data_IF_884786820389
#
_entry.id   IF_884786820389
#
_cell.length_a   1.000
_cell.length_b   1.000
_cell.length_c   1.000
_cell.angle_alpha   90.00
_cell.angle_beta   90.00
_cell.angle_gamma   90.00
#
_symmetry.space_group_name_H-M   'P 1'
#
loop_
_entity.id
_entity.type
_entity.pdbx_description
1 polymer ?
#
# COMPACT_ATOMS: atom_id res chain seq x y z
N UNK A 1 9.03 28.87 -27.65
CA UNK A 1 8.83 27.39 -28.11
C UNK A 1 8.84 26.81 -26.64
N UNK A 2 7.96 26.25 -26.15
CA UNK A 2 7.50 25.24 -25.12
C UNK A 2 8.23 24.13 -25.18
N UNK A 3 9.44 23.86 -24.08
CA UNK A 3 10.24 22.55 -24.18
C UNK A 3 9.18 21.89 -24.48
N UNK A 4 8.83 20.62 -24.73
CA UNK A 4 7.74 19.12 -24.37
C UNK A 4 8.45 19.25 -22.68
N UNK A 5 7.20 18.85 -22.22
CA UNK A 5 7.48 17.87 -20.94
C UNK A 5 8.57 16.95 -21.08
N UNK A 6 9.63 16.64 -20.54
CA UNK A 6 10.03 15.55 -20.63
C UNK A 6 9.55 14.18 -20.58
N UNK A 7 8.90 13.30 -21.22
CA UNK A 7 7.67 12.30 -21.63
C UNK A 7 8.74 11.45 -20.52
N UNK A 8 9.39 11.51 -19.17
CA UNK A 8 10.37 10.86 -18.38
C UNK A 8 9.43 10.29 -17.51
N UNK A 9 8.50 9.43 -17.17
CA UNK A 9 7.40 9.73 -16.21
C UNK A 9 8.55 9.63 -14.37
N UNK A 10 9.31 9.48 -14.21
CA UNK A 10 10.74 9.64 -13.07
C UNK A 10 11.12 10.89 -12.95
N UNK A 11 10.87 11.81 -14.19
CA UNK A 11 11.24 13.24 -13.62
C UNK A 11 11.54 13.90 -12.61
N UNK A 12 10.05 13.69 -11.63
CA UNK A 12 10.08 14.47 -9.99
C UNK A 12 10.49 12.90 -8.65
N UNK A 13 11.49 12.03 -9.58
CA UNK A 13 11.69 10.96 -9.00
C UNK A 13 13.15 11.18 -8.06
N UNK A 14 13.27 11.21 -6.80
CA UNK A 14 14.88 11.28 -6.22
C UNK A 14 15.34 9.82 -6.53
N UNK A 15 14.48 8.66 -6.78
CA UNK A 15 15.33 7.26 -7.09
C UNK A 15 15.46 6.90 -8.66
N UNK A 16 16.71 6.76 -9.00
CA UNK A 16 16.56 6.64 -10.60
C UNK A 16 15.67 5.33 -10.94
N UNK A 17 15.03 4.88 -12.34
CA UNK A 17 14.14 3.85 -12.20
C UNK A 17 14.84 2.51 -12.30
N UNK A 18 15.70 2.31 -12.10
CA UNK A 18 16.82 1.06 -11.87
C UNK A 18 16.60 0.47 -10.12
N UNK A 19 16.42 1.63 -9.35
CA UNK A 19 16.20 1.59 -8.10
C UNK A 19 14.99 0.73 -7.85
N UNK A 20 14.12 0.78 -8.15
CA UNK A 20 12.52 0.47 -8.77
C UNK A 20 12.06 -1.21 -8.93
N UNK A 21 13.45 -1.61 -9.70
CA UNK A 21 13.44 -2.37 -10.92
C UNK A 21 13.54 -3.94 -10.07
N UNK A 22 13.34 -5.36 -10.50
CA UNK A 22 13.23 -6.15 -9.37
C UNK A 22 12.47 -6.76 -8.58
N UNK A 23 12.10 -7.67 -7.55
CA UNK A 23 11.43 -7.99 -6.50
C UNK A 23 11.67 -7.72 -5.10
N UNK A 24 10.72 -7.30 -4.74
CA UNK A 24 10.96 -6.00 -3.51
C UNK A 24 9.98 -7.00 -2.42
N UNK A 25 9.93 -7.03 -0.82
CA UNK A 25 9.24 -7.84 0.04
C UNK A 25 9.45 -6.30 1.38
N UNK A 26 8.06 -5.80 1.51
CA UNK A 26 7.66 -5.22 2.63
C UNK A 26 7.27 -5.97 4.10
N UNK A 27 7.83 -6.02 4.54
CA UNK A 27 7.30 -6.87 5.87
C UNK A 27 6.65 -5.99 7.04
N UNK A 28 5.54 -6.82 7.38
CA UNK A 28 4.92 -6.18 8.42
C UNK A 28 3.67 -5.08 8.30
N UNK A 29 3.69 -4.69 6.67
CA UNK A 29 2.52 -3.73 6.32
C UNK A 29 1.01 -3.55 6.02
N UNK A 30 0.69 -4.87 5.84
CA UNK A 30 -0.75 -5.20 5.58
C UNK A 30 -1.64 -5.09 6.80
N UNK A 31 -3.18 -5.30 6.82
CA UNK A 31 -3.78 -5.28 7.95
C UNK A 31 -3.60 -7.23 8.06
N UNK A 32 -3.69 -7.27 9.15
CA UNK A 32 -3.75 -9.04 9.53
C UNK A 32 -4.91 -9.73 10.81
N UNK A 33 -5.34 -10.69 11.16
CA UNK A 33 -5.86 -10.98 12.02
C UNK A 33 -5.06 -11.02 13.13
N UNK A 34 -4.14 -10.59 13.27
CA UNK A 34 -3.25 -10.22 14.62
C UNK A 34 -2.64 -8.91 14.65
N UNK A 35 -3.63 -7.59 13.68
CA UNK A 35 -3.17 -6.34 13.76
C UNK A 35 -3.71 -5.78 15.04
N UNK A 36 -2.59 -5.00 15.99
CA UNK A 36 -3.16 -4.49 17.46
C UNK A 36 -4.59 -3.80 17.50
N UNK A 37 -5.44 -4.02 18.18
CA UNK A 37 -6.57 -3.83 18.29
C UNK A 37 -6.58 -3.02 19.91
N UNK A 38 -7.43 -2.10 20.26
CA UNK A 38 -7.83 -1.27 21.32
C UNK A 38 -8.59 -2.45 22.12
N UNK A 39 -8.23 -2.43 23.27
CA UNK A 39 -8.83 -3.04 24.66
C UNK A 39 -9.56 -2.16 26.14
N UNK A 40 -10.75 -2.65 26.14
CA UNK A 40 -11.19 -2.10 27.22
C UNK A 40 -10.94 -2.19 28.31
N UNK A 41 -10.22 -1.82 29.16
CA UNK A 41 -9.78 -1.91 31.00
C UNK A 41 -10.66 -2.09 31.70
N UNK A 42 -11.73 -2.53 31.65
CA UNK A 42 -12.32 -2.73 32.31
C UNK A 42 -13.42 -3.76 32.22
N UNK A 43 -13.25 -4.32 30.80
CA UNK A 43 -14.24 -5.82 30.59
C UNK A 43 -12.97 -6.63 29.78
N UNK A 44 -11.99 -6.22 29.29
CA UNK A 44 -10.70 -7.02 28.43
C UNK A 44 -10.72 -7.03 27.36
N UNK A 45 -12.16 -7.07 27.12
CA UNK A 45 -12.86 -6.85 25.39
C UNK A 45 -12.64 -5.71 24.42
N UNK A 46 -11.97 -6.20 22.96
CA UNK A 46 -12.14 -5.52 22.47
C UNK A 46 -13.26 -4.78 21.72
N UNK A 47 -13.11 -3.31 21.39
CA UNK A 47 -14.45 -2.87 21.00
C UNK A 47 -15.07 -3.04 19.66
N UNK A 48 -16.63 -3.23 19.80
CA UNK A 48 -16.76 -3.79 17.95
C UNK A 48 -16.77 -3.26 16.94
N UNK A 49 -16.14 -1.77 16.59
CA UNK A 49 -15.83 -0.98 16.04
C UNK A 49 -14.56 -1.51 15.60
N UNK A 50 -13.61 -1.76 16.51
CA UNK A 50 -12.36 -2.32 16.14
C UNK A 50 -11.91 -4.11 16.17
N UNK A 51 -13.08 -4.96 15.68
CA UNK A 51 -13.40 -6.11 15.09
C UNK A 51 -13.66 -5.91 13.79
N UNK A 52 -12.47 -6.30 13.29
CA UNK A 52 -12.27 -6.57 11.67
C UNK A 52 -11.85 -8.29 11.31
N UNK A 53 -11.99 -8.84 9.97
CA UNK A 53 -11.42 -9.72 9.62
C UNK A 53 -10.50 -9.53 8.45
N UNK A 54 -9.27 -10.23 8.38
CA UNK A 54 -8.97 -9.97 6.89
C UNK A 54 -9.71 -10.21 5.50
N UNK A 55 -10.76 -10.72 5.46
CA UNK A 55 -11.79 -10.83 4.38
C UNK A 55 -12.49 -9.39 4.71
N UNK A 56 -12.85 -8.99 5.33
CA UNK A 56 -13.43 -7.81 5.55
C UNK A 56 -12.78 -6.50 4.92
N UNK A 57 -11.67 -6.54 5.44
CA UNK A 57 -10.58 -5.71 5.34
C UNK A 57 -10.27 -5.56 3.62
N UNK A 58 -9.76 -6.91 2.76
CA UNK A 58 -9.70 -6.44 1.43
C UNK A 58 -10.95 -6.58 0.89
N UNK A 59 -11.99 -6.76 1.11
CA UNK A 59 -13.05 -6.38 0.68
C UNK A 59 -13.43 -5.31 0.92
N UNK A 60 -13.14 -4.24 1.49
CA UNK A 60 -13.14 -2.76 2.30
C UNK A 60 -12.08 -2.16 0.91
N UNK A 61 -10.65 -2.69 0.36
CA UNK A 61 -9.87 -1.90 -0.08
C UNK A 61 -10.14 -2.46 -1.54
N UNK A 62 -10.76 -3.38 -1.81
CA UNK A 62 -11.30 -3.84 -3.41
C UNK A 62 -12.23 -2.95 -3.82
N UNK A 63 -12.95 -2.44 -2.52
CA UNK A 63 -14.74 -1.65 -2.95
C UNK A 63 -14.46 -0.08 -3.47
N UNK A 64 -12.76 0.19 -2.91
CA UNK A 64 -12.22 1.70 -3.47
C UNK A 64 -12.48 1.48 -5.28
N UNK A 65 -13.40 2.49 -5.94
CA UNK A 65 -13.16 2.06 -7.28
C UNK A 65 -12.06 3.41 -7.51
N UNK A 66 -11.23 3.03 -7.61
CA UNK A 66 -9.81 3.57 -8.03
C UNK A 66 -9.09 2.91 -9.69
N UNK A 67 -8.72 3.79 -10.44
CA UNK A 67 -7.77 2.93 -11.46
C UNK A 67 -6.36 2.64 -10.88
N UNK A 68 -6.00 2.71 -9.21
CA UNK A 68 -5.11 1.52 -9.11
C UNK A 68 -5.34 0.50 -8.02
N UNK A 69 -4.62 -0.18 -8.05
CA UNK A 69 -5.38 -1.53 -7.00
C UNK A 69 -5.14 -0.83 -5.56
N UNK A 70 -5.85 -1.02 -4.49
CA UNK A 70 -6.05 -0.46 -3.13
C UNK A 70 -5.52 -1.82 -2.12
N UNK A 71 -4.89 -1.81 -1.11
CA UNK A 71 -4.54 -3.00 -0.12
C UNK A 71 -5.04 -2.27 1.30
N UNK A 72 -4.91 -2.88 2.14
CA UNK A 72 -5.55 -3.00 3.23
C UNK A 72 -4.59 -2.81 4.48
N UNK A 73 -4.07 -1.25 5.03
CA UNK A 73 -3.05 -1.16 6.01
C UNK A 73 -3.50 -1.38 7.40
N UNK A 74 -2.75 -1.85 8.21
CA UNK A 74 -3.50 -1.44 9.65
C UNK A 74 -3.26 -0.03 9.70
N UNK A 75 -4.44 0.59 11.20
CA UNK A 75 -4.64 1.25 11.04
C UNK A 75 -4.02 1.30 13.06
N UNK A 76 -3.73 2.99 13.18
CA UNK A 76 -3.50 2.88 14.75
C UNK A 76 -4.39 2.65 15.80
N UNK A 77 -3.76 1.98 16.87
CA UNK A 77 -4.54 2.18 18.22
C UNK A 77 -4.97 3.63 18.59
N UNK A 78 -4.25 4.23 18.66
CA UNK A 78 -4.84 5.78 18.64
C UNK A 78 -6.44 6.01 17.79
N UNK A 79 -5.60 5.76 15.95
CA UNK A 79 -6.86 6.32 15.82
C UNK A 79 -8.15 5.74 15.35
N UNK A 80 -7.66 4.13 15.99
CA UNK A 80 -9.25 3.63 16.15
C UNK A 80 -9.81 4.02 17.18
N UNK A 81 -9.37 4.19 18.02
CA UNK A 81 -10.04 5.10 19.34
C UNK A 81 -10.30 6.04 19.06
N UNK A 82 -9.68 7.45 18.90
CA UNK A 82 -10.09 8.60 18.54
C UNK A 82 -11.17 9.08 17.39
N UNK A 83 -11.22 8.27 16.39
CA UNK A 83 -12.16 8.22 15.03
C UNK A 83 -13.20 7.28 15.46
N UNK A 84 -13.18 6.17 16.13
CA UNK A 84 -14.21 5.24 16.42
C UNK A 84 -14.37 4.22 14.86
N UNK A 85 -13.05 4.04 14.41
CA UNK A 85 -13.06 3.73 13.20
C UNK A 85 -12.63 2.09 13.14
N UNK A 86 -12.62 1.60 11.97
CA UNK A 86 -11.99 0.03 11.77
C UNK A 86 -11.05 0.36 11.78
N UNK A 87 -10.28 -1.23 12.55
CA UNK A 87 -8.68 -1.11 12.44
C UNK A 87 -7.91 -1.07 10.98
N UNK A 88 -7.95 -0.91 9.83
CA UNK A 88 -7.80 -0.69 8.61
C UNK A 88 -7.93 0.53 7.67
N UNK A 89 -7.15 0.47 7.09
CA UNK A 89 -7.28 1.62 6.02
C UNK A 89 -7.02 1.09 4.35
N UNK A 90 -8.08 2.21 3.39
CA UNK A 90 -7.38 1.50 2.47
C UNK A 90 -6.21 2.19 1.32
N UNK A 91 -5.12 1.83 1.28
CA UNK A 91 -4.68 2.74 0.01
C UNK A 91 -3.77 1.84 -1.00
N UNK A 92 -3.26 2.38 -1.58
CA UNK A 92 -2.60 2.29 -3.11
C UNK A 92 -1.22 1.12 -2.24
N UNK A 93 -0.89 0.22 -3.49
CA UNK A 93 0.25 -0.97 -3.42
C UNK A 93 1.39 0.10 -2.68
N UNK A 94 1.34 0.79 -3.91
CA UNK A 94 2.98 1.81 -4.00
C UNK A 94 2.80 3.07 -2.51
N UNK A 95 2.14 2.96 -2.20
CA UNK A 95 1.41 3.95 -0.61
C UNK A 95 2.90 4.17 0.19
N UNK A 96 3.14 5.29 0.41
CA UNK A 96 4.28 5.58 1.30
C UNK A 96 4.51 4.87 2.56
N UNK A 97 3.73 4.94 3.05
CA UNK A 97 3.07 3.53 3.78
C UNK A 97 3.63 2.31 4.28
N UNK A 98 3.38 1.77 3.13
CA UNK A 98 3.52 0.43 2.39
C UNK A 98 5.21 0.07 2.56
N UNK A 99 5.76 1.04 1.54
CA UNK A 99 6.78 1.19 1.52
C UNK A 99 7.86 1.51 1.63
N UNK A 100 7.21 2.53 2.74
CA UNK A 100 8.58 2.60 3.65
C UNK A 100 9.36 4.64 3.19
N UNK A 101 8.87 5.22 2.68
CA UNK A 101 9.28 6.25 2.32
C UNK A 101 8.48 7.00 0.88
N UNK A 102 8.35 8.16 1.12
CA UNK A 102 8.12 9.01 -0.31
C UNK A 102 8.55 8.79 -1.40
N UNK A 103 9.74 8.92 -1.41
CA UNK A 103 11.10 8.56 -2.64
C UNK A 103 10.49 7.13 -3.52
N UNK A 104 10.33 6.19 -2.39
CA UNK A 104 9.60 5.01 -3.55
C UNK A 104 8.11 5.25 -3.51
N UNK A 105 7.77 6.02 -2.90
CA UNK A 105 6.25 5.83 -3.33
C UNK A 105 6.17 6.64 -5.46
N UNK A 106 6.94 7.09 -5.27
CA UNK A 106 6.72 8.38 -6.23
C UNK A 106 7.28 7.35 -7.34
N UNK A 107 8.31 6.37 -7.04
CA UNK A 107 9.16 5.58 -7.97
C UNK A 107 8.29 4.94 -8.43
N UNK A 108 7.42 3.77 -7.50
CA UNK A 108 6.62 2.73 -7.96
C UNK A 108 5.29 3.55 -8.62
N UNK A 109 4.56 4.43 -8.46
CA UNK A 109 3.64 5.36 -8.97
C UNK A 109 4.37 5.50 -10.72
N UNK A 110 5.51 6.31 -10.83
CA UNK A 110 5.89 6.67 -11.56
C UNK A 110 6.15 5.03 -12.77
N UNK A 111 6.46 4.32 -12.27
CA UNK A 111 6.48 2.81 -12.97
C UNK A 111 5.17 2.59 -13.31
N UNK A 112 4.22 2.51 -12.01
CA UNK A 112 2.79 1.87 -12.40
C UNK A 112 2.36 2.65 -13.60
N UNK A 113 2.45 3.75 -13.39
CA UNK A 113 1.78 4.82 -14.50
C UNK A 113 2.70 4.54 -16.19
N UNK A 114 3.80 4.41 -16.00
CA UNK A 114 4.35 3.89 -17.29
C UNK A 114 4.53 2.74 -18.07
N UNK A 115 3.81 3.06 -19.62
CA UNK A 115 3.92 1.67 -20.56
C UNK A 115 5.56 1.03 -20.37
N UNK A 116 6.64 1.56 -19.74
CA UNK A 116 7.90 1.21 -20.31
C UNK A 116 8.06 0.20 -18.94
N UNK A 117 7.39 0.06 -18.35
CA UNK A 117 7.43 -1.33 -16.76
C UNK A 117 6.35 -1.85 -16.89
N UNK A 118 6.73 -3.32 -16.33
CA UNK A 118 5.51 -3.67 -15.63
C UNK A 118 5.57 -3.89 -14.26
N UNK A 119 4.86 -3.85 -13.26
CA UNK A 119 4.35 -3.73 -12.20
C UNK A 119 3.71 -4.71 -11.38
N UNK A 120 3.66 -5.57 -10.78
CA UNK A 120 3.09 -6.37 -10.16
C UNK A 120 2.88 -6.34 -8.90
N UNK A 121 2.22 -7.00 -8.17
CA UNK A 121 2.07 -6.68 -6.56
C UNK A 121 1.11 -7.70 -6.14
N UNK A 122 1.64 -8.68 -4.85
CA UNK A 122 0.80 -9.54 -4.22
C UNK A 122 1.19 -8.97 -2.50
N UNK A 123 -0.47 -9.07 -1.81
CA UNK A 123 -0.85 -8.67 -1.14
C UNK A 123 -0.78 -10.22 -0.25
N UNK A 124 0.25 -10.51 0.64
CA UNK A 124 0.20 -11.62 1.82
C UNK A 124 -0.40 -11.21 3.04
N UNK A 125 -1.90 -11.43 3.27
CA UNK A 125 -2.07 -11.00 4.47
C UNK A 125 -2.07 -11.83 5.18
N UNK A 126 -1.82 -13.06 4.95
CA UNK A 126 -1.51 -14.19 6.11
C UNK A 126 -0.55 -13.56 6.62
N UNK A 127 0.55 -13.35 6.29
CA UNK A 127 1.96 -12.87 7.08
C UNK A 127 2.26 -11.48 7.08
N UNK A 128 1.19 -10.31 6.79
CA UNK A 128 1.47 -9.24 6.80
C UNK A 128 2.09 -8.26 5.83
N UNK A 129 3.10 -9.28 4.43
CA UNK A 129 3.81 -9.00 3.72
C UNK A 129 2.96 -8.32 2.47
N UNK A 130 3.99 -7.31 1.79
CA UNK A 130 3.43 -6.97 0.41
C UNK A 130 4.90 -7.15 -0.28
N UNK A 131 4.39 -7.62 -1.34
CA UNK A 131 5.89 -7.79 -2.33
C UNK A 131 5.50 -7.10 -3.83
N UNK A 132 6.19 -6.32 -4.30
CA UNK A 132 6.09 -5.78 -5.33
C UNK A 132 7.33 -6.03 -6.25
N UNK A 133 6.34 -6.36 -7.33
CA UNK A 133 7.71 -6.61 -8.54
C UNK A 133 7.95 -6.12 -9.64
N UNK A 134 8.70 -5.49 -10.20
CA UNK A 134 9.24 -4.43 -11.16
C UNK A 134 10.02 -4.66 -12.25
N UNK A 135 9.49 -4.87 -13.79
CA UNK A 135 10.31 -5.42 -14.82
C UNK A 135 10.18 -4.30 -15.64
N UNK A 136 11.11 -4.28 -16.38
CA UNK A 136 11.31 -3.52 -17.27
C UNK A 136 10.04 -4.10 -18.87
N UNK A 137 9.20 -3.58 -19.03
CA UNK A 137 8.58 -4.07 -20.19
C UNK A 137 9.35 -3.98 -21.24
N UNK A 138 9.74 -5.13 -22.14
CA UNK A 138 10.58 -5.53 -23.52
C UNK A 138 10.14 -4.66 -24.04
N UNK A 139 10.58 -3.77 -24.84
CA UNK A 139 10.55 -3.36 -26.28
C UNK A 139 10.22 -4.46 -27.21
N UNK A 140 9.24 -5.09 -27.94
CA UNK A 140 9.23 -5.79 -28.78
C UNK A 140 9.73 -5.08 -30.07
#
# INVERSE_FOLDING_TARGET
MPEKPDDDPFHDCELDPDAVLGTRTFHDVLFTDDTETPVNVLTGETPAHSQASVEEAKAFAASIDTDTPQIALPASVETQVETQSKPYTAAAFFHFKATGSLERHRAYHAAYDSDAFTVDFEADYASGNLTITVERANES
#
